data_IF_317551093468
#
_entry.id   IF_317551093468
#
_cell.length_a   1.000
_cell.length_b   1.000
_cell.length_c   1.000
_cell.angle_alpha   90.00
_cell.angle_beta   90.00
_cell.angle_gamma   90.00
#
_symmetry.space_group_name_H-M   'P 1'
#
loop_
_entity.id
_entity.type
_entity.pdbx_description
1 polymer ?
#
# COMPACT_ATOMS: atom_id res chain seq x y z
N UNK A 1 -62.17 -9.05 -21.19
CA UNK A 1 -61.84 -8.10 -20.97
C UNK A 1 -61.67 -9.29 -19.31
N UNK A 2 -60.47 -9.24 -18.67
CA UNK A 2 -59.97 -10.01 -17.71
C UNK A 2 -59.11 -9.17 -16.58
N UNK A 3 -60.24 -8.88 -15.15
CA UNK A 3 -59.33 -8.05 -14.47
C UNK A 3 -58.62 -9.25 -13.41
N UNK A 4 -57.60 -9.70 -13.32
CA UNK A 4 -56.60 -10.95 -12.36
C UNK A 4 -56.43 -10.06 -10.85
N UNK A 5 -57.30 -10.49 -10.14
CA UNK A 5 -56.29 -10.13 -8.30
C UNK A 5 -55.75 -11.21 -8.34
N UNK A 6 -54.73 -10.34 -7.15
CA UNK A 6 -53.75 -10.65 -6.38
C UNK A 6 -54.25 -10.96 -5.42
N UNK A 7 -53.48 -12.44 -4.98
CA UNK A 7 -53.36 -12.66 -4.10
C UNK A 7 -52.05 -13.46 -3.35
N UNK A 8 -51.58 -13.15 -1.90
CA UNK A 8 -50.62 -13.11 -1.43
C UNK A 8 -50.48 -14.71 -1.10
N UNK A 9 -49.11 -14.99 -1.27
CA UNK A 9 -48.43 -16.63 -0.53
C UNK A 9 -47.79 -15.40 0.56
N UNK A 10 -47.58 -15.74 1.94
CA UNK A 10 -46.46 -15.59 2.71
C UNK A 10 -45.47 -16.79 2.59
N UNK A 11 -44.31 -17.16 2.60
CA UNK A 11 -43.65 -18.22 2.93
C UNK A 11 -42.40 -17.83 3.70
N UNK A 12 -42.43 -18.50 4.82
CA UNK A 12 -41.79 -19.08 5.65
C UNK A 12 -40.67 -18.89 5.76
N UNK A 13 -39.48 -18.10 6.37
CA UNK A 13 -38.45 -18.24 6.66
C UNK A 13 -37.91 -19.56 7.70
N UNK A 14 -37.95 -20.07 7.29
CA UNK A 14 -36.63 -21.26 7.50
C UNK A 14 -36.42 -22.48 6.95
N UNK A 15 -35.14 -22.19 6.12
CA UNK A 15 -34.85 -23.53 5.30
C UNK A 15 -33.22 -23.01 4.26
N UNK A 16 -32.29 -22.40 5.46
CA UNK A 16 -31.10 -21.89 5.22
C UNK A 16 -29.72 -22.40 5.57
N UNK A 17 -29.97 -24.06 5.93
CA UNK A 17 -28.36 -24.03 7.01
C UNK A 17 -28.51 -25.96 6.73
N UNK A 18 -27.59 -26.19 5.36
CA UNK A 18 -26.81 -27.46 5.52
C UNK A 18 -26.30 -27.65 4.26
N UNK A 19 -24.95 -27.52 4.54
CA UNK A 19 -23.80 -28.21 4.17
C UNK A 19 -22.37 -27.52 3.79
N UNK A 20 -21.76 -27.83 4.73
CA UNK A 20 -20.29 -27.73 4.39
C UNK A 20 -19.78 -29.38 5.55
N UNK A 21 -19.46 -30.16 5.23
CA UNK A 21 -18.82 -31.54 5.48
C UNK A 21 -17.27 -30.73 6.56
N UNK A 22 -17.58 -31.10 8.01
CA UNK A 22 -16.81 -31.16 8.77
C UNK A 22 -15.18 -31.65 8.37
N UNK A 23 -14.73 -30.58 8.62
CA UNK A 23 -12.93 -31.19 7.89
C UNK A 23 -12.44 -31.79 9.65
N UNK A 24 -12.01 -33.10 8.99
CA UNK A 24 -11.05 -33.86 10.10
C UNK A 24 -9.72 -33.08 10.33
N UNK A 25 -9.51 -33.09 11.49
CA UNK A 25 -8.92 -31.76 12.17
C UNK A 25 -7.16 -33.23 11.72
N UNK A 26 -6.73 -32.96 10.39
CA UNK A 26 -5.08 -33.16 10.55
C UNK A 26 -4.27 -32.29 10.92
N UNK A 27 -3.67 -32.48 12.13
CA UNK A 27 -2.31 -32.17 12.74
C UNK A 27 -1.25 -32.54 12.12
N UNK A 28 -1.06 -31.51 11.15
CA UNK A 28 0.43 -31.51 10.41
C UNK A 28 1.20 -30.98 12.12
N UNK A 29 2.42 -31.35 12.18
CA UNK A 29 3.22 -30.46 13.16
C UNK A 29 4.60 -29.75 12.08
N UNK A 30 3.90 -28.23 12.52
CA UNK A 30 4.47 -26.95 11.92
C UNK A 30 5.60 -26.74 12.28
N UNK A 31 6.31 -26.55 10.99
CA UNK A 31 7.92 -25.50 11.42
C UNK A 31 8.53 -24.68 10.47
N UNK A 32 6.96 -24.01 9.97
CA UNK A 32 7.12 -22.66 9.38
C UNK A 32 7.53 -21.38 9.86
N UNK A 33 7.95 -20.50 9.55
CA UNK A 33 8.41 -19.15 10.25
C UNK A 33 7.06 -18.70 10.76
N UNK A 34 6.37 -18.54 11.51
CA UNK A 34 4.98 -18.20 11.89
C UNK A 34 4.98 -16.17 11.70
N UNK A 35 4.01 -16.46 10.50
CA UNK A 35 3.48 -15.26 9.97
C UNK A 35 3.03 -14.44 11.46
N UNK A 36 3.77 -13.78 12.40
CA UNK A 36 3.81 -13.34 13.49
C UNK A 36 1.97 -13.45 14.20
N UNK A 37 1.92 -14.31 14.87
CA UNK A 37 0.78 -14.98 16.13
C UNK A 37 0.70 -14.20 17.25
N UNK A 38 1.26 -12.59 16.99
CA UNK A 38 1.64 -11.99 18.42
C UNK A 38 0.39 -12.22 19.57
N UNK A 39 0.10 -12.71 20.42
CA UNK A 39 -0.75 -13.10 21.89
C UNK A 39 -1.80 -11.98 21.74
N UNK A 40 -2.93 -11.90 21.60
CA UNK A 40 -3.91 -11.56 22.30
C UNK A 40 -4.45 -12.14 23.54
N UNK A 41 -3.33 -11.44 25.01
CA UNK A 41 -4.12 -12.37 26.04
C UNK A 41 -4.12 -10.83 27.12
N UNK A 42 -5.62 -10.64 27.11
CA UNK A 42 -6.15 -9.57 27.97
C UNK A 42 -5.74 -9.36 29.63
N UNK A 43 -5.38 -8.44 30.43
CA UNK A 43 -5.99 -8.88 31.70
C UNK A 43 -6.38 -6.93 32.46
N UNK A 44 -6.86 -6.13 31.86
CA UNK A 44 -7.59 -5.20 32.55
C UNK A 44 -7.16 -5.04 33.87
N UNK A 45 -6.59 -3.85 34.57
CA UNK A 45 -6.45 -3.32 35.46
C UNK A 45 -6.46 -1.82 35.85
N UNK A 46 -7.09 -1.10 36.37
CA UNK A 46 -7.09 0.49 35.74
C UNK A 46 -6.34 0.84 36.67
N UNK A 47 -5.08 1.91 36.32
CA UNK A 47 -4.86 2.96 36.95
C UNK A 47 -4.89 4.07 36.66
N UNK A 48 -4.86 5.30 37.86
CA UNK A 48 -5.82 6.43 37.82
C UNK A 48 -4.53 7.11 36.91
N UNK A 49 -5.54 8.30 36.63
CA UNK A 49 -5.44 9.23 35.92
C UNK A 49 -4.98 10.55 36.29
N UNK A 50 -3.70 11.28 35.91
CA UNK A 50 -3.18 12.25 36.14
C UNK A 50 -3.62 13.38 35.49
N UNK A 51 -3.24 14.63 36.19
CA UNK A 51 -4.13 15.53 35.07
C UNK A 51 -3.19 15.93 33.90
N UNK A 52 -4.07 16.18 32.45
CA UNK A 52 -4.15 17.20 31.38
C UNK A 52 -3.03 18.35 31.54
N UNK A 53 -2.02 18.17 30.45
CA UNK A 53 -1.51 19.59 30.52
C UNK A 53 -2.06 19.79 28.72
N UNK A 54 -2.85 20.78 28.52
CA UNK A 54 -3.41 21.55 27.39
C UNK A 54 -2.81 22.41 26.53
N UNK A 55 -2.11 21.34 25.59
CA UNK A 55 -1.86 21.93 24.16
C UNK A 55 -0.97 21.00 23.08
N UNK A 56 -1.11 20.06 23.56
CA UNK A 56 -0.38 18.84 22.74
C UNK A 56 -2.30 19.13 21.47
N UNK A 57 -1.80 19.29 20.13
CA UNK A 57 -2.66 18.91 18.85
C UNK A 57 -2.42 17.64 18.97
N UNK A 58 -2.99 16.68 18.75
CA UNK A 58 -2.81 14.90 18.56
C UNK A 58 -1.87 14.68 17.67
N UNK A 59 -0.76 14.05 18.07
CA UNK A 59 0.72 13.59 16.78
C UNK A 59 -0.09 13.36 15.84
N UNK A 60 -1.26 13.72 15.12
CA UNK A 60 -0.55 13.35 13.27
C UNK A 60 0.50 13.48 13.65
N UNK A 61 1.36 12.58 12.61
CA UNK A 61 2.90 13.08 12.12
C UNK A 61 2.42 13.68 10.96
N UNK A 62 2.07 14.99 11.24
CA UNK A 62 1.88 15.64 9.52
C UNK A 62 2.51 16.99 9.75
N UNK A 63 3.78 16.28 9.60
CA UNK A 63 5.03 17.51 9.98
C UNK A 63 6.63 17.15 9.23
N UNK A 64 6.63 15.99 8.77
CA UNK A 64 8.05 15.55 8.84
C UNK A 64 8.99 16.17 9.63
N UNK A 65 8.52 17.00 10.60
CA UNK A 65 9.70 17.43 11.62
C UNK A 65 10.26 16.33 12.71
N UNK A 66 11.37 16.83 13.58
CA UNK A 66 12.41 15.74 14.15
C UNK A 66 11.10 15.81 15.38
N UNK A 67 10.77 13.86 15.90
CA UNK A 67 9.84 13.64 16.82
C UNK A 67 10.19 14.40 18.41
N UNK A 68 11.80 13.93 18.30
CA UNK A 68 12.43 14.87 19.87
C UNK A 68 12.88 12.77 20.49
N UNK A 69 12.36 11.81 20.01
CA UNK A 69 12.54 10.85 19.99
C UNK A 69 13.49 10.22 19.52
N UNK A 70 13.83 10.06 18.65
CA UNK A 70 15.27 10.01 17.72
C UNK A 70 16.27 11.20 16.99
N UNK A 71 17.46 10.63 17.13
CA UNK A 71 18.15 11.31 16.20
C UNK A 71 17.72 11.41 14.77
N UNK A 72 17.66 13.05 14.43
CA UNK A 72 16.85 13.28 13.49
C UNK A 72 17.27 12.93 12.22
N UNK A 73 16.80 12.61 10.98
CA UNK A 73 17.20 11.69 10.05
C UNK A 73 18.57 12.13 9.10
N UNK A 74 18.39 13.77 8.83
CA UNK A 74 19.23 14.23 8.45
C UNK A 74 20.89 14.62 8.72
N UNK A 75 20.58 14.67 10.02
CA UNK A 75 22.06 14.46 11.22
C UNK A 75 22.78 13.09 11.25
N UNK A 76 21.55 11.65 10.87
CA UNK A 76 22.28 10.10 11.23
C UNK A 76 22.64 10.31 9.15
N UNK A 77 22.10 11.35 8.02
CA UNK A 77 22.85 10.50 7.11
C UNK A 77 23.82 11.62 6.76
N UNK A 78 23.78 12.82 7.40
CA UNK A 78 25.32 13.72 7.46
C UNK A 78 26.84 13.00 8.22
N UNK A 79 26.20 12.43 9.43
CA UNK A 79 27.78 11.55 9.94
C UNK A 79 27.96 10.20 9.11
N UNK A 80 26.85 9.57 8.76
CA UNK A 80 27.52 8.68 7.78
C UNK A 80 27.61 8.74 5.99
N UNK A 81 27.61 9.81 6.02
CA UNK A 81 28.14 10.53 4.63
C UNK A 81 27.53 10.25 3.30
N UNK A 82 26.18 9.59 3.82
CA UNK A 82 25.34 8.91 2.47
C UNK A 82 24.12 10.47 2.36
N UNK A 83 24.23 10.59 0.89
CA UNK A 83 23.47 11.59 0.48
C UNK A 83 22.50 10.94 -0.39
N UNK A 84 21.05 11.49 -0.21
CA UNK A 84 19.84 11.16 -1.33
C UNK A 84 19.48 12.48 -2.03
N UNK A 85 20.10 12.19 -2.83
CA UNK A 85 19.96 12.81 -4.34
C UNK A 85 19.20 11.71 -5.34
N UNK A 86 18.20 12.49 -6.20
CA UNK A 86 17.82 12.05 -7.31
C UNK A 86 18.40 11.79 -9.15
N UNK A 87 19.35 11.06 -8.82
CA UNK A 87 20.34 11.20 -10.15
C UNK A 87 19.72 10.63 -11.15
N UNK A 88 18.49 9.76 -11.60
CA UNK A 88 17.75 9.31 -12.47
C UNK A 88 16.12 9.03 -12.09
N UNK A 89 15.71 9.88 -13.32
CA UNK A 89 13.54 9.71 -13.46
C UNK A 89 13.44 8.32 -14.39
N UNK A 90 13.45 7.51 -13.45
CA UNK A 90 12.78 6.39 -14.36
C UNK A 90 11.69 5.78 -14.14
N UNK A 91 10.83 6.45 -13.04
CA UNK A 91 9.89 5.65 -12.42
C UNK A 91 8.68 7.04 -12.17
N UNK A 92 7.15 6.76 -12.48
CA UNK A 92 6.42 8.06 -12.02
C UNK A 92 5.15 7.38 -11.36
N UNK A 93 5.33 7.52 -9.78
CA UNK A 93 4.15 7.20 -9.48
C UNK A 93 2.91 8.43 -8.81
N UNK A 94 1.91 7.79 -9.31
CA UNK A 94 0.68 8.32 -9.53
C UNK A 94 -0.41 8.03 -8.23
N UNK A 95 -0.72 9.45 -7.33
CA UNK A 95 -1.58 8.94 -6.53
C UNK A 95 -3.26 9.83 -7.42
N UNK A 96 -4.07 8.61 -7.72
CA UNK A 96 -5.06 9.31 -8.23
C UNK A 96 -6.38 9.56 -7.20
N UNK A 97 -6.02 9.61 -5.95
CA UNK A 97 -7.05 10.04 -4.96
C UNK A 97 -6.71 9.25 -3.44
N UNK A 98 -7.80 10.01 -2.82
CA UNK A 98 -7.95 8.74 -1.03
C UNK A 98 -9.02 7.92 -1.48
N UNK A 99 -10.02 8.28 -2.21
CA UNK A 99 -11.31 7.50 -2.22
C UNK A 99 -10.94 5.89 -2.20
N UNK A 100 -11.65 5.00 -1.48
CA UNK A 100 -11.35 3.79 -1.59
C UNK A 100 -12.44 2.67 -0.82
N UNK A 101 -12.81 1.39 -1.35
CA UNK A 101 -14.00 0.85 -0.97
C UNK A 101 -13.44 0.29 0.54
N UNK A 102 -11.95 0.24 1.40
CA UNK A 102 -11.90 -0.38 2.11
C UNK A 102 -11.36 0.95 3.59
N UNK A 103 -10.87 0.65 4.53
CA UNK A 103 -11.09 1.91 6.01
C UNK A 103 -9.93 1.15 6.58
N UNK A 104 -8.68 0.25 5.98
CA UNK A 104 -7.56 -0.01 6.88
C UNK A 104 -6.91 0.60 7.70
N UNK A 105 -6.99 -0.28 8.83
CA UNK A 105 -5.95 0.78 10.04
C UNK A 105 -4.56 0.52 9.50
N UNK A 106 -3.82 0.27 9.11
CA UNK A 106 -2.62 0.40 8.80
C UNK A 106 -2.40 1.45 7.34
N UNK A 107 -3.63 2.12 7.27
CA UNK A 107 -3.42 2.95 5.87
C UNK A 107 -2.71 4.04 5.89
N UNK A 108 -1.33 4.29 5.59
CA UNK A 108 -0.54 5.51 5.20
C UNK A 108 -0.99 6.52 4.62
N UNK A 109 -2.16 6.64 3.27
CA UNK A 109 -2.90 7.33 2.46
C UNK A 109 -3.81 8.01 3.01
N UNK A 110 -4.66 7.55 4.57
CA UNK A 110 -5.58 7.91 5.28
C UNK A 110 -6.68 7.46 4.19
N UNK A 111 -7.00 6.53 3.15
CA UNK A 111 -8.04 6.24 2.33
C UNK A 111 -9.31 5.71 2.51
N UNK A 112 -10.36 6.12 2.15
CA UNK A 112 -11.59 5.34 2.39
C UNK A 112 -13.16 5.87 2.44
N UNK A 113 -14.15 5.33 1.91
CA UNK A 113 -15.25 5.65 1.09
C UNK A 113 -15.98 6.78 1.20
N UNK A 114 -15.51 7.41 1.99
CA UNK A 114 -16.06 9.43 2.68
C UNK A 114 -15.24 9.80 1.60
N UNK A 115 -13.48 9.54 1.70
CA UNK A 115 -13.02 10.81 0.66
C UNK A 115 -13.66 10.84 -0.77
N UNK A 116 -14.22 11.07 -0.85
CA UNK A 116 -14.82 11.82 -2.22
C UNK A 116 -14.17 12.68 -3.36
N UNK A 117 -14.11 14.16 -2.00
CA UNK A 117 -13.39 15.32 -2.71
C UNK A 117 -11.38 14.87 -3.39
N UNK A 118 -11.00 13.89 -2.64
CA UNK A 118 -10.01 13.90 -2.84
C UNK A 118 -9.39 12.92 -4.06
N UNK A 119 -10.21 13.11 -5.05
CA UNK A 119 -9.80 12.08 -6.29
C UNK A 119 -9.76 12.97 -7.65
N UNK A 120 -8.47 12.93 -8.39
CA UNK A 120 -8.20 13.43 -9.65
C UNK A 120 -8.81 14.06 -10.72
N UNK A 121 -8.85 15.29 -10.98
CA UNK A 121 -10.06 15.56 -12.50
C UNK A 121 -9.19 15.33 -13.59
N UNK A 122 -9.77 15.16 -14.36
CA UNK A 122 -9.35 14.97 -15.65
C UNK A 122 -8.56 15.89 -16.16
N UNK A 123 -8.28 17.01 -15.91
CA UNK A 123 -7.33 17.69 -16.01
C UNK A 123 -5.81 18.01 -15.60
N UNK A 124 -5.70 17.42 -14.29
CA UNK A 124 -4.45 17.24 -13.80
C UNK A 124 -4.36 15.96 -14.37
N UNK A 125 -5.09 15.26 -14.65
CA UNK A 125 -4.84 13.37 -15.45
C UNK A 125 -4.25 13.84 -16.82
N UNK A 126 -4.28 15.33 -17.50
CA UNK A 126 -4.18 15.14 -18.69
C UNK A 126 -2.83 16.57 -18.33
N UNK A 127 -2.37 16.92 -17.97
CA UNK A 127 -1.21 17.49 -17.92
C UNK A 127 -0.16 16.45 -17.30
N UNK A 128 -0.66 15.55 -16.24
CA UNK A 128 0.47 14.48 -15.90
C UNK A 128 1.04 13.52 -17.49
N UNK A 129 0.09 12.96 -17.73
CA UNK A 129 0.57 12.42 -19.25
C UNK A 129 0.66 13.22 -20.43
N UNK A 130 0.48 14.71 -20.44
CA UNK A 130 1.58 15.33 -20.84
C UNK A 130 2.95 15.11 -20.79
N UNK A 131 3.21 15.58 -19.01
CA UNK A 131 4.39 15.87 -18.69
C UNK A 131 5.18 14.38 -19.12
N UNK A 132 4.18 13.36 -18.65
CA UNK A 132 4.74 12.08 -19.01
C UNK A 132 5.31 11.73 -20.10
N UNK A 133 4.80 12.53 -21.38
CA UNK A 133 5.35 12.10 -22.61
C UNK A 133 6.73 12.74 -22.92
N UNK A 134 7.02 13.72 -22.56
CA UNK A 134 8.28 15.06 -22.55
C UNK A 134 9.15 14.23 -21.65
N UNK A 135 9.43 13.39 -21.38
CA UNK A 135 10.25 12.87 -20.30
C UNK A 135 10.71 11.26 -20.78
N UNK A 136 11.75 10.94 -21.82
CA UNK A 136 12.09 9.60 -22.49
C UNK A 136 12.48 8.39 -21.14
N UNK A 137 13.15 8.91 -20.17
CA UNK A 137 13.73 8.08 -19.12
C UNK A 137 12.64 7.65 -18.37
N UNK A 138 11.29 8.21 -18.40
CA UNK A 138 10.07 7.05 -17.50
C UNK A 138 10.10 6.04 -18.46
N UNK A 139 9.81 4.98 -17.91
CA UNK A 139 9.57 3.69 -18.31
C UNK A 139 8.81 2.92 -17.57
N UNK A 140 8.25 3.39 -16.29
CA UNK A 140 7.28 2.80 -15.05
C UNK A 140 6.46 3.74 -15.01
N UNK A 141 5.14 3.59 -14.83
CA UNK A 141 3.47 4.40 -14.32
C UNK A 141 3.68 3.10 -12.74
N UNK A 142 3.24 3.62 -11.67
CA UNK A 142 2.92 3.24 -10.50
C UNK A 142 1.74 4.31 -9.88
N UNK A 143 0.24 3.57 -9.97
CA UNK A 143 -0.86 4.13 -9.83
C UNK A 143 -1.42 3.26 -8.77
N UNK A 144 -1.09 4.40 -7.40
CA UNK A 144 -1.30 4.53 -6.44
C UNK A 144 -2.71 4.98 -5.91
N UNK A 145 -3.01 5.17 -4.77
CA UNK A 145 -3.94 5.96 -4.02
C UNK A 145 -5.22 5.30 -2.79
N UNK A 146 -5.96 5.81 -3.03
CA UNK A 146 -7.33 4.56 -1.60
C UNK A 146 -7.20 3.60 -2.54
N UNK A 147 -8.23 3.10 -3.90
CA UNK A 147 -8.79 2.17 -4.79
C UNK A 147 -8.25 3.03 -6.00
N UNK A 148 -6.82 2.98 -6.42
CA UNK A 148 -7.10 3.46 -7.79
C UNK A 148 -8.26 3.37 -9.03
N UNK A 149 -8.32 2.41 -9.15
CA UNK A 149 -9.78 1.80 -10.02
C UNK A 149 -11.12 2.48 -10.01
N UNK A 150 -11.49 3.72 -8.64
CA UNK A 150 -12.37 4.23 -8.24
C UNK A 150 -11.96 5.55 -8.78
N UNK A 151 -10.91 6.12 -9.46
CA UNK A 151 -10.86 7.34 -9.73
C UNK A 151 -11.45 7.31 -11.80
N UNK A 152 -12.25 7.96 -11.93
CA UNK A 152 -12.95 7.95 -13.61
C UNK A 152 -11.74 8.00 -14.24
N UNK A 153 -10.81 9.04 -14.24
CA UNK A 153 -9.73 8.54 -15.00
C UNK A 153 -8.62 7.41 -15.22
N UNK A 154 -9.01 6.45 -14.32
CA UNK A 154 -7.89 5.46 -14.16
C UNK A 154 -7.30 4.54 -15.19
N UNK A 155 -9.01 4.29 -16.15
CA UNK A 155 -8.90 3.54 -17.86
C UNK A 155 -8.01 4.23 -18.30
N UNK A 156 -8.51 5.39 -18.75
CA UNK A 156 -7.65 6.82 -19.51
C UNK A 156 -6.47 6.60 -19.47
N UNK A 157 -5.74 6.41 -18.11
CA UNK A 157 -4.57 7.30 -17.85
C UNK A 157 -3.72 5.41 -18.51
N UNK A 158 -4.27 4.27 -17.64
CA UNK A 158 -3.66 3.22 -17.87
C UNK A 158 -3.39 3.29 -19.40
N UNK A 159 -4.52 3.24 -20.33
CA UNK A 159 -4.44 3.34 -21.91
C UNK A 159 -3.39 4.46 -22.22
N UNK A 160 -2.87 5.55 -21.89
CA UNK A 160 -2.29 6.08 -22.78
C UNK A 160 -0.97 6.01 -22.48
N UNK A 161 -1.13 5.47 -20.80
CA UNK A 161 0.86 4.81 -20.59
C UNK A 161 1.01 3.88 -21.18
N UNK A 162 0.08 2.66 -21.53
CA UNK A 162 -0.02 1.48 -21.97
C UNK A 162 0.54 1.11 -23.33
N UNK A 163 -0.15 2.85 -24.61
CA UNK A 163 0.21 2.89 -25.67
C UNK A 163 1.25 3.63 -26.28
N UNK A 164 2.04 3.74 -24.92
CA UNK A 164 3.59 4.32 -25.24
C UNK A 164 4.54 3.27 -24.73
N UNK A 165 4.33 1.86 -24.28
CA UNK A 165 4.88 1.05 -24.36
C UNK A 165 5.51 1.19 -22.89
N UNK A 166 4.90 2.02 -22.16
CA UNK A 166 5.40 2.19 -20.79
C UNK A 166 5.03 0.84 -19.61
N UNK A 167 5.46 0.36 -18.74
CA UNK A 167 5.31 -0.25 -17.99
C UNK A 167 4.55 -0.07 -16.53
N UNK A 168 3.03 -0.21 -16.72
CA UNK A 168 2.32 0.13 -15.87
C UNK A 168 2.15 -0.80 -14.67
N UNK A 169 1.81 0.26 -13.21
CA UNK A 169 1.62 -1.07 -12.34
C UNK A 169 0.51 -0.46 -11.49
N UNK A 170 -0.42 -1.44 -11.35
CA UNK A 170 -1.87 -1.08 -10.29
C UNK A 170 -1.66 -1.34 -8.94
N UNK A 171 -1.74 -0.46 -7.87
CA UNK A 171 -1.99 -0.95 -6.62
C UNK A 171 -2.97 -1.26 -5.79
N UNK A 172 -3.60 -2.58 -6.31
CA UNK A 172 -4.76 -3.17 -6.41
C UNK A 172 -4.95 -3.45 -4.75
N UNK A 173 -6.23 -3.11 -3.88
CA UNK A 173 -6.52 -3.62 -2.73
C UNK A 173 -7.11 -5.38 -2.29
N UNK A 174 -7.41 -5.64 -3.56
CA UNK A 174 -8.04 -6.58 -3.95
C UNK A 174 -9.42 -7.03 -4.00
N UNK A 175 -10.32 -6.21 -2.72
CA UNK A 175 -11.43 -6.24 -2.93
C UNK A 175 -12.47 -5.54 -3.67
N UNK A 176 -11.70 -4.27 -4.33
CA UNK A 176 -12.25 -3.81 -5.39
C UNK A 176 -12.37 -4.62 -6.31
N UNK A 177 -12.11 -6.07 -6.88
CA UNK A 177 -12.40 -7.06 -7.73
C UNK A 177 -13.87 -7.04 -7.47
N UNK A 178 -14.01 -7.36 -6.91
CA UNK A 178 -15.69 -8.06 -6.34
C UNK A 178 -16.43 -7.01 -5.85
N UNK A 179 -16.33 -5.23 -5.90
CA UNK A 179 -16.87 -4.27 -5.25
C UNK A 179 -17.92 -4.52 -6.62
N UNK A 180 -19.19 -4.14 -6.17
CA UNK A 180 -20.69 -3.72 -6.84
C UNK A 180 -20.19 -2.24 -8.09
N UNK A 181 -20.06 -2.54 -9.54
CA UNK A 181 -19.56 -1.74 -10.19
C UNK A 181 -18.42 -1.55 -10.99
N UNK A 182 -17.37 -2.30 -10.38
CA UNK A 182 -15.87 -2.51 -10.74
C UNK A 182 -15.63 -4.23 -11.06
N UNK A 183 -16.69 -4.80 -11.50
CA UNK A 183 -16.49 -6.11 -12.17
C UNK A 183 -15.17 -6.29 -13.70
N UNK A 184 -15.40 -5.02 -13.79
CA UNK A 184 -14.31 -4.69 -15.16
C UNK A 184 -13.18 -4.70 -14.67
N UNK A 185 -12.90 -4.36 -13.15
CA UNK A 185 -11.39 -4.36 -13.35
C UNK A 185 -10.62 -4.94 -13.82
N UNK A 186 -10.70 -6.59 -13.40
CA UNK A 186 -10.08 -7.70 -13.54
C UNK A 186 -9.71 -7.57 -15.14
N UNK A 187 -10.32 -8.00 -15.87
CA UNK A 187 -10.43 -8.21 -17.21
C UNK A 187 -9.84 -7.35 -18.24
N UNK A 188 -10.42 -5.78 -17.84
CA UNK A 188 -9.27 -4.28 -18.10
C UNK A 188 -7.73 -4.62 -17.76
N UNK A 189 -7.74 -4.77 -16.72
CA UNK A 189 -5.82 -4.72 -16.07
C UNK A 189 -5.23 -5.89 -16.88
N UNK A 190 -6.25 -7.05 -17.23
CA UNK A 190 -5.32 -8.31 -17.92
C UNK A 190 -5.05 -8.11 -19.31
N UNK A 191 -6.17 -7.19 -20.16
CA UNK A 191 -6.27 -6.57 -21.35
C UNK A 191 -5.38 -5.54 -21.99
N UNK A 192 -4.95 -4.94 -20.77
CA UNK A 192 -4.33 -4.06 -20.88
C UNK A 192 -2.53 -4.64 -19.88
N UNK A 193 -2.66 -5.59 -19.95
CA UNK A 193 -1.34 -5.82 -19.23
C UNK A 193 -0.41 -5.00 -18.30
N UNK A 194 -1.86 -4.82 -17.48
CA UNK A 194 -0.92 -3.82 -16.10
C UNK A 194 -0.68 -4.82 -15.20
N UNK A 195 0.82 -4.91 -14.60
CA UNK A 195 1.24 -5.47 -13.51
C UNK A 195 0.35 -5.21 -12.41
N UNK A 196 -0.20 -6.14 -11.45
CA UNK A 196 -0.87 -5.83 -9.96
C UNK A 196 -0.14 -6.55 -9.59
N UNK A 197 0.25 -4.99 -8.04
CA UNK A 197 0.41 -5.22 -6.97
C UNK A 197 -0.45 -5.19 -5.68
N UNK A 198 -0.65 -6.77 -5.30
CA UNK A 198 -1.80 -6.74 -4.62
C UNK A 198 -1.94 -6.73 -3.00
N UNK A 199 -2.18 -5.53 -2.66
CA UNK A 199 -1.85 -5.53 -0.50
C UNK A 199 -2.67 -7.18 -0.19
N UNK A 200 -1.64 -7.77 0.58
CA UNK A 200 -1.81 -9.24 1.24
C UNK A 200 -1.61 -9.09 2.79
N UNK A 201 -1.54 -8.68 3.90
CA UNK A 201 -0.96 -8.38 4.49
C UNK A 201 -0.59 -9.78 5.34
N UNK A 202 -1.14 -10.54 5.13
CA UNK A 202 -1.16 -12.15 5.75
C UNK A 202 -1.53 -13.39 4.86
N UNK A 203 -1.20 -14.57 4.76
CA UNK A 203 -2.09 -15.78 4.40
C UNK A 203 -2.95 -16.35 5.17
N UNK A 204 -3.47 -15.87 6.37
CA UNK A 204 -3.95 -16.11 7.74
C UNK A 204 -5.17 -14.67 7.60
N UNK A 205 -6.06 -15.61 7.44
CA UNK A 205 -8.00 -14.90 7.64
C UNK A 205 -7.31 -13.75 9.06
N UNK A 206 -7.35 -14.42 10.14
CA UNK A 206 -7.76 -13.56 11.69
C UNK A 206 -6.46 -12.15 11.39
N UNK A 207 -5.20 -12.42 10.85
CA UNK A 207 -4.29 -11.42 10.40
C UNK A 207 -4.88 -10.51 9.60
N UNK A 208 -5.50 -10.65 8.36
CA UNK A 208 -5.65 -9.71 7.56
C UNK A 208 -7.19 -9.33 8.17
N UNK A 209 -7.89 -10.15 8.46
CA UNK A 209 -9.44 -8.96 9.10
C UNK A 209 -8.87 -8.31 10.21
N UNK A 210 -7.98 -8.48 10.95
CA UNK A 210 -8.02 -8.01 12.29
C UNK A 210 -7.13 -6.20 11.67
N UNK A 211 -6.61 -6.20 10.79
CA UNK A 211 -6.03 -5.23 9.76
C UNK A 211 -6.96 -4.39 9.15
N UNK A 212 -7.69 -5.25 8.19
CA UNK A 212 -7.96 -4.78 6.90
C UNK A 212 -9.96 -4.67 7.44
N UNK A 213 -10.69 -5.45 8.34
CA UNK A 213 -11.91 -5.55 8.66
C UNK A 213 -12.33 -7.06 8.12
N UNK A 214 -13.40 -6.95 8.75
CA UNK A 214 -13.90 -8.69 8.80
C UNK A 214 -14.42 -8.83 6.99
N UNK A 215 -14.15 -10.00 6.93
CA UNK A 215 -14.70 -10.70 5.53
C UNK A 215 -13.70 -9.94 4.62
N UNK A 216 -12.65 -9.21 4.47
CA UNK A 216 -11.51 -8.98 3.73
C UNK A 216 -10.73 -9.94 3.01
N UNK A 217 -10.35 -10.82 4.14
CA UNK A 217 -9.34 -12.10 3.67
C UNK A 217 -10.30 -12.72 2.49
N UNK A 218 -11.86 -13.58 2.54
CA UNK A 218 -12.34 -14.02 1.72
C UNK A 218 -12.31 -13.40 0.68
N UNK A 219 -12.72 -12.29 0.79
CA UNK A 219 -13.03 -11.14 -0.67
C UNK A 219 -11.56 -11.42 -1.30
N UNK A 220 -10.34 -11.01 -0.70
CA UNK A 220 -8.95 -11.12 -1.63
C UNK A 220 -8.81 -12.16 -2.24
N UNK A 221 -9.24 -13.23 -1.44
CA UNK A 221 -8.95 -14.83 -1.61
C UNK A 221 -9.63 -14.98 -3.33
N UNK A 222 -10.76 -14.75 -3.27
CA UNK A 222 -11.79 -14.37 -4.62
C UNK A 222 -11.32 -13.61 -5.42
N UNK A 223 -10.71 -12.29 -5.04
CA UNK A 223 -9.81 -11.61 -5.79
C UNK A 223 -8.47 -12.14 -7.26
N UNK A 224 -8.04 -12.87 -5.86
CA UNK A 224 -6.68 -13.79 -6.47
C UNK A 224 -7.21 -14.40 -7.21
N UNK A 225 -7.81 -15.27 -6.86
CA UNK A 225 -8.58 -16.15 -8.13
C UNK A 225 -9.48 -16.11 -9.29
N UNK A 226 -9.62 -14.78 -8.95
CA UNK A 226 -10.02 -14.30 -10.57
C UNK A 226 -9.35 -13.51 -11.30
N UNK A 227 -8.28 -12.92 -11.07
CA UNK A 227 -6.91 -12.54 -11.25
C UNK A 227 -5.91 -13.97 -12.04
N UNK A 228 -5.66 -14.92 -11.19
CA UNK A 228 -5.20 -16.08 -11.28
C UNK A 228 -5.72 -16.96 -12.79
N UNK A 229 -7.33 -16.99 -12.63
CA UNK A 229 -8.04 -17.31 -13.34
C UNK A 229 -8.27 -16.65 -15.12
N UNK A 230 -7.30 -15.39 -14.86
CA UNK A 230 -7.06 -14.50 -16.34
C UNK A 230 -5.84 -14.85 -16.75
N UNK A 231 -4.88 -15.57 -16.00
CA UNK A 231 -3.13 -15.82 -16.23
C UNK A 231 -2.61 -15.24 -15.56
N UNK A 232 -2.57 -13.96 -14.35
CA UNK A 232 -2.02 -13.35 -14.00
C UNK A 232 -0.66 -14.28 -12.62
N UNK A 233 0.04 -14.50 -12.78
CA UNK A 233 0.73 -15.04 -11.36
C UNK A 233 1.45 -16.22 -12.00
N UNK A 234 0.64 -16.74 -13.43
CA UNK A 234 1.01 -18.42 -13.67
C UNK A 234 2.00 -18.22 -14.79
N UNK A 235 3.13 -19.57 -14.15
CA UNK A 235 4.34 -19.54 -15.09
C UNK A 235 3.69 -19.22 -16.63
N UNK A 236 4.85 -19.30 -17.66
CA UNK A 236 4.54 -18.92 -18.44
C UNK A 236 3.39 -17.29 -19.43
N UNK A 237 2.82 -17.07 -17.96
CA UNK A 237 1.61 -15.81 -18.69
C UNK A 237 3.11 -14.90 -18.58
N UNK A 238 2.60 -14.01 -19.64
CA UNK A 238 2.95 -12.09 -19.24
C UNK A 238 2.67 -11.52 -18.47
N UNK A 239 1.34 -11.95 -17.60
CA UNK A 239 0.66 -11.06 -16.26
C UNK A 239 1.15 -11.12 -15.16
N UNK A 240 1.69 -9.93 -14.82
CA UNK A 240 2.36 -10.34 -13.25
C UNK A 240 1.52 -9.76 -12.57
N UNK A 241 1.49 -11.07 -11.15
CA UNK A 241 0.79 -10.45 -10.08
C UNK A 241 1.87 -10.49 -8.59
N UNK A 242 2.01 -9.39 -8.21
CA UNK A 242 2.99 -9.82 -6.90
C UNK A 242 2.31 -9.25 -5.84
N UNK A 243 2.48 -9.76 -5.06
CA UNK A 243 2.27 -9.16 -3.16
C UNK A 243 2.80 -8.65 -2.07
N UNK A 244 1.97 -7.47 -1.77
CA UNK A 244 2.48 -6.97 -0.38
C UNK A 244 2.41 -7.69 0.77
N UNK A 245 3.16 -7.67 1.77
CA UNK A 245 3.59 -8.21 3.04
C UNK A 245 3.58 -6.74 3.75
N UNK A 246 2.90 -6.43 4.81
CA UNK A 246 3.36 -5.56 5.60
C UNK A 246 2.95 -6.01 7.28
N UNK A 247 3.52 -6.13 8.26
CA UNK A 247 3.47 -6.30 9.10
C UNK A 247 2.60 -6.06 10.01
N UNK A 248 1.52 -6.94 11.20
CA UNK A 248 0.18 -6.56 11.81
C UNK A 248 0.77 -5.22 12.64
N UNK A 249 1.78 -5.31 12.84
CA UNK A 249 2.75 -4.71 14.54
C UNK A 249 3.82 -3.55 14.09
N UNK A 250 4.00 -3.38 14.82
CA UNK A 250 5.48 -2.37 15.25
C UNK A 250 7.08 -3.46 15.08
N UNK A 251 6.66 -3.93 14.08
CA UNK A 251 7.94 -4.84 13.73
C UNK A 251 8.91 -4.24 12.37
N UNK A 252 9.77 -4.96 12.11
CA UNK A 252 10.38 -5.03 10.95
C UNK A 252 9.82 -5.81 10.40
N UNK A 253 9.59 -5.95 8.83
CA UNK A 253 9.29 -7.76 8.04
C UNK A 253 10.45 -8.36 8.20
N UNK A 254 9.79 -9.63 7.88
CA UNK A 254 10.69 -10.84 8.12
C UNK A 254 11.18 -10.97 6.77
N UNK A 255 12.60 -12.02 6.79
CA UNK A 255 13.48 -12.47 5.57
C UNK A 255 12.15 -12.50 4.15
N UNK A 256 12.19 -11.29 3.32
CA UNK A 256 11.56 -11.60 2.18
C UNK A 256 11.74 -12.71 1.17
N UNK A 257 12.81 -13.42 0.77
CA UNK A 257 13.24 -14.55 0.71
C UNK A 257 12.42 -15.64 1.18
N UNK A 258 12.36 -16.02 2.36
CA UNK A 258 11.47 -16.85 3.20
C UNK A 258 10.24 -16.62 3.24
N UNK A 259 9.72 -15.79 3.71
CA UNK A 259 8.65 -15.48 3.08
C UNK A 259 7.96 -15.27 2.14
N UNK A 260 8.30 -15.24 1.12
CA UNK A 260 7.85 -15.56 -0.24
C UNK A 260 7.60 -16.95 -0.21
N UNK A 261 8.49 -17.48 -0.07
CA UNK A 261 8.53 -19.38 -0.16
C UNK A 261 7.22 -19.72 0.91
N UNK A 262 7.17 -19.69 2.27
CA UNK A 262 6.00 -19.48 2.70
C UNK A 262 4.56 -19.45 2.58
N UNK A 263 4.67 -18.04 1.68
CA UNK A 263 3.41 -17.58 1.15
C UNK A 263 3.04 -18.21 -0.27
N UNK A 264 4.32 -18.67 -1.13
CA UNK A 264 3.97 -19.46 -2.49
C UNK A 264 3.37 -21.05 -1.76
N UNK A 265 4.10 -21.47 -0.71
CA UNK A 265 3.38 -23.03 -0.29
C UNK A 265 2.03 -22.70 0.24
N UNK A 266 1.98 -21.98 1.19
CA UNK A 266 0.61 -21.74 1.93
C UNK A 266 -0.77 -21.60 1.30
N UNK A 267 -0.85 -19.96 -0.03
CA UNK A 267 -1.82 -19.63 -1.00
C UNK A 267 -1.58 -20.71 -1.96
N UNK A 268 -0.94 -21.53 -2.46
CA UNK A 268 -0.92 -22.67 -3.42
C UNK A 268 -1.69 -24.16 -2.83
N UNK A 269 -1.19 -24.57 -1.62
CA UNK A 269 -1.81 -25.43 -1.19
C UNK A 269 -3.45 -25.31 -0.26
N UNK A 270 -3.69 -23.80 0.15
CA UNK A 270 -4.80 -23.87 0.57
C UNK A 270 -6.08 -23.23 -0.40
N UNK A 271 -5.42 -22.46 -1.42
CA UNK A 271 -6.44 -22.10 -2.37
C UNK A 271 -6.05 -22.12 -3.88
N UNK A 272 -5.25 -22.67 -4.38
CA UNK A 272 -4.16 -22.81 -5.48
C UNK A 272 -3.73 -21.88 -5.95
N UNK A 273 -3.52 -20.51 -5.29
CA UNK A 273 -3.59 -19.29 -5.54
C UNK A 273 -1.87 -19.64 -5.97
N UNK A 274 -1.16 -18.80 -7.35
CA UNK A 274 0.08 -18.37 -7.73
C UNK A 274 0.20 -17.22 -7.79
N UNK A 275 1.47 -16.63 -7.58
CA UNK A 275 1.98 -14.90 -7.60
C UNK A 275 2.92 -15.37 -8.24
N UNK A 276 4.03 -13.62 -8.84
CA UNK A 276 5.10 -14.01 -8.86
C UNK A 276 5.87 -13.83 -8.32
N UNK A 277 5.89 -12.97 -7.36
CA UNK A 277 6.92 -11.99 -5.95
C UNK A 277 5.88 -11.70 -5.06
N UNK A 278 6.53 -11.79 -3.31
CA UNK A 278 6.13 -11.38 -2.49
C UNK A 278 7.52 -9.93 -1.86
N UNK A 279 6.48 -8.82 -1.76
CA UNK A 279 7.52 -7.52 -1.67
C UNK A 279 7.26 -7.38 -0.15
N UNK A 280 7.92 -7.50 0.82
CA UNK A 280 7.92 -7.33 2.39
C UNK A 280 8.06 -5.73 2.43
N UNK A 281 7.34 -5.03 2.97
CA UNK A 281 7.36 -3.73 3.24
C UNK A 281 7.35 -3.05 4.79
N UNK A 282 8.46 -2.24 5.31
CA UNK A 282 7.92 -1.60 6.93
C UNK A 282 7.01 -1.09 6.70
N UNK A 283 6.20 -0.81 7.76
CA UNK A 283 5.09 0.22 8.07
C UNK A 283 5.49 1.43 8.18
N UNK A 284 5.23 2.52 7.41
CA UNK A 284 5.69 3.92 7.63
C UNK A 284 5.27 4.41 8.58
N UNK A 285 5.15 5.13 9.25
CA UNK A 285 4.94 5.51 10.86
C UNK A 285 4.44 7.27 10.47
N UNK A 286 3.34 7.04 10.24
CA UNK A 286 2.94 8.64 9.05
C UNK A 286 0.91 7.73 9.27
N UNK A 287 0.33 8.87 9.09
CA UNK A 287 -1.09 9.11 9.45
C UNK A 287 -1.78 7.65 10.03
N UNK A 288 -2.66 6.91 9.52
CA UNK A 288 -3.40 6.38 10.58
C UNK A 288 -2.89 5.04 11.09
N UNK A 289 -1.71 4.84 10.33
CA UNK A 289 -0.52 3.86 11.05
C UNK A 289 0.40 4.36 12.54
N UNK A 290 0.68 5.73 12.48
CA UNK A 290 1.04 6.45 13.56
C UNK A 290 0.04 7.17 14.36
N UNK A 291 -1.11 6.96 14.55
CA UNK A 291 -2.16 7.41 15.12
C UNK A 291 -2.51 5.89 16.08
N UNK A 292 -2.53 4.80 15.08
CA UNK A 292 -2.61 3.41 15.94
C UNK A 292 -1.37 3.33 16.61
N UNK A 293 -0.08 3.66 16.58
CA UNK A 293 1.04 3.74 17.46
C UNK A 293 0.98 4.37 18.74
N UNK A 294 0.55 5.60 18.31
CA UNK A 294 0.47 6.64 19.25
C UNK A 294 -0.78 6.04 20.08
N UNK A 295 -1.86 5.67 20.21
CA UNK A 295 -3.13 5.12 21.12
C UNK A 295 -2.56 3.88 21.58
N UNK A 296 -1.40 3.54 21.42
CA UNK A 296 -1.07 1.71 22.32
C UNK A 296 0.41 2.65 23.14
N UNK A 297 0.97 3.09 22.57
CA UNK A 297 2.05 4.28 23.33
C UNK A 297 3.45 3.18 22.86
N UNK A 298 3.05 3.27 21.49
CA UNK A 298 4.02 2.27 20.99
C UNK A 298 4.90 3.11 19.99
N UNK A 299 4.43 4.52 19.57
CA UNK A 299 5.19 5.40 18.62
C UNK A 299 6.21 5.42 18.85
N UNK A 300 6.71 6.03 19.86
CA UNK A 300 8.01 6.31 20.25
C UNK A 300 8.85 5.11 20.35
N UNK A 301 8.79 4.11 20.92
CA UNK A 301 9.59 2.24 20.52
C UNK A 301 9.66 1.40 19.18
N UNK A 302 8.90 2.84 18.56
CA UNK A 302 8.84 1.79 16.79
C UNK A 302 9.85 2.97 16.12
N UNK A 303 9.71 4.38 16.31
CA UNK A 303 10.67 5.06 16.08
C UNK A 303 12.21 4.79 16.07
N UNK A 304 12.08 4.86 17.71
CA UNK A 304 13.99 4.04 18.15
C UNK A 304 13.89 2.71 17.12
N UNK A 305 12.99 1.96 17.30
CA UNK A 305 13.90 0.44 16.62
C UNK A 305 13.74 0.79 14.96
N UNK A 306 13.04 1.84 14.19
CA UNK A 306 13.86 2.26 12.89
C UNK A 306 14.91 2.68 13.00
N UNK A 307 15.14 3.83 14.24
CA UNK A 307 16.33 4.41 13.77
C UNK A 307 17.71 3.45 14.51
N UNK A 308 17.58 2.52 15.37
CA UNK A 308 18.56 1.49 15.81
C UNK A 308 18.80 -0.09 14.77
N UNK A 309 18.08 0.28 13.43
CA UNK A 309 18.17 -0.27 12.36
C UNK A 309 18.66 0.35 11.07
N UNK A 310 18.61 1.49 11.38
CA UNK A 310 19.18 2.19 10.14
C UNK A 310 20.30 1.42 9.14
N UNK A 311 20.14 1.71 7.82
CA UNK A 311 20.85 0.93 7.44
C UNK A 311 21.33 1.65 5.90
N UNK A 312 22.76 2.51 5.56
CA UNK A 312 23.11 2.81 5.26
C UNK A 312 22.95 2.27 3.97
N UNK A 313 23.22 1.14 3.30
CA UNK A 313 22.96 0.34 2.46
C UNK A 313 21.46 0.63 1.89
N UNK A 314 20.80 0.67 2.36
CA UNK A 314 19.47 0.45 2.25
C UNK A 314 19.39 2.12 1.81
N UNK A 315 19.81 2.80 2.85
CA UNK A 315 19.45 4.05 2.05
C UNK A 315 19.96 4.86 0.49
N UNK A 316 21.23 3.93 0.20
CA UNK A 316 21.61 4.38 -1.17
C UNK A 316 20.34 3.69 -2.20
N UNK A 317 19.63 2.68 -2.25
CA UNK A 317 18.50 2.25 -2.42
C UNK A 317 17.63 2.45 -2.41
N UNK A 318 17.01 3.81 -1.68
CA UNK A 318 15.36 4.29 -1.90
C UNK A 318 14.87 4.39 -2.60
N UNK A 319 13.33 4.02 -2.78
CA UNK A 319 13.19 4.76 -4.26
C UNK A 319 13.11 5.89 -4.95
N UNK A 320 13.03 6.98 -3.98
CA UNK A 320 13.37 8.51 -3.96
C UNK A 320 14.06 9.10 -5.04
N UNK A 321 15.06 8.20 -5.04
CA UNK A 321 16.42 8.77 -6.07
C UNK A 321 16.46 8.13 -7.60
N UNK A 322 15.15 7.67 -8.05
CA UNK A 322 14.60 7.24 -9.00
C UNK A 322 13.24 7.72 -9.28
N UNK A 323 12.63 8.08 -8.24
CA UNK A 323 10.95 8.54 -8.65
C UNK A 323 10.30 9.98 -8.22
N UNK A 324 9.75 10.37 -9.18
CA UNK A 324 8.71 11.46 -8.45
C UNK A 324 6.97 10.77 -8.35
N UNK A 325 6.79 11.19 -7.56
CA UNK A 325 5.63 11.02 -6.82
C UNK A 325 4.38 12.70 -7.44
N UNK A 326 3.04 12.36 -7.69
CA UNK A 326 2.66 13.08 -8.36
C UNK A 326 0.59 13.16 -7.48
N UNK A 327 0.34 13.84 -6.59
CA UNK A 327 -0.92 13.89 -5.98
C UNK A 327 -2.13 13.80 -7.19
N UNK A 328 -3.42 13.65 -6.49
CA UNK A 328 -4.82 13.57 -6.93
C UNK A 328 -5.01 15.27 -7.71
N UNK A 329 -4.41 15.93 -6.73
CA UNK A 329 -4.30 17.54 -7.04
C UNK A 329 -3.47 18.17 -7.44
N UNK A 330 -2.76 17.44 -8.09
CA UNK A 330 -1.24 17.92 -9.19
C UNK A 330 0.12 18.42 -8.51
N UNK A 331 -0.03 18.39 -7.09
CA UNK A 331 1.00 18.61 -6.70
C UNK A 331 2.36 17.67 -6.69
N UNK A 332 3.41 17.84 -6.57
CA UNK A 332 4.93 17.17 -6.85
C UNK A 332 5.42 16.88 -5.26
N UNK A 333 6.02 15.53 -5.11
CA UNK A 333 6.78 15.60 -4.14
C UNK A 333 8.06 14.18 -4.51
N UNK A 334 8.84 14.33 -3.74
CA UNK A 334 10.09 13.32 -4.08
C UNK A 334 9.15 11.52 -4.11
N UNK A 335 8.32 11.08 -2.45
CA UNK A 335 7.79 10.12 -2.75
C UNK A 335 6.32 10.26 -2.65
N UNK A 336 5.54 8.97 -2.20
CA UNK A 336 3.91 9.14 -1.50
C UNK A 336 4.66 8.72 -0.24
N UNK A 337 5.24 8.48 0.45
CA UNK A 337 5.54 8.97 1.68
C UNK A 337 5.46 10.63 2.15
N UNK A 338 6.26 10.96 1.62
CA UNK A 338 6.65 12.37 1.36
C UNK A 338 5.07 13.05 1.10
N UNK A 339 4.30 12.81 0.03
CA UNK A 339 3.20 13.02 -0.19
C UNK A 339 1.96 12.96 1.27
N UNK A 340 2.10 11.72 1.77
CA UNK A 340 0.90 11.63 3.01
C UNK A 340 1.94 12.39 4.33
N UNK A 341 2.41 13.06 3.80
CA UNK A 341 2.86 14.25 5.26
C UNK A 341 2.87 15.77 4.32
N UNK A 342 2.48 15.44 3.46
CA UNK A 342 2.34 16.79 2.43
C UNK A 342 3.63 17.52 2.51
N UNK A 343 4.97 16.92 2.30
CA UNK A 343 5.98 17.51 2.81
C UNK A 343 6.48 17.97 1.31
N UNK A 344 6.77 18.26 0.50
CA UNK A 344 6.93 19.50 -0.90
C UNK A 344 8.48 18.89 -1.42
N UNK A 345 8.17 18.53 -2.85
CA UNK A 345 9.62 18.34 -3.50
C UNK A 345 10.40 18.99 -3.69
N UNK A 346 11.77 18.51 -3.01
CA UNK A 346 12.78 19.46 -2.54
C UNK A 346 12.68 20.53 -1.75
N UNK A 347 11.47 20.48 -0.83
CA UNK A 347 11.47 21.42 0.18
C UNK A 347 10.48 22.42 -0.93
N UNK A 348 10.00 22.65 -1.99
CA UNK A 348 9.24 23.58 -2.31
C UNK A 348 8.39 23.21 -3.12
N UNK A 349 6.96 23.81 -2.66
CA UNK A 349 5.87 23.65 -3.51
C UNK A 349 5.90 23.35 -5.12
N UNK A 350 5.78 22.46 -5.65
CA UNK A 350 5.56 22.58 -7.19
C UNK A 350 4.50 21.08 -7.54
N UNK A 351 4.13 22.07 -8.67
CA UNK A 351 2.62 21.44 -9.20
C UNK A 351 3.10 20.93 -10.57
N UNK A 352 2.03 19.84 -10.80
CA UNK A 352 2.23 19.87 -12.47
C UNK A 352 1.85 21.06 -13.60
N UNK A 353 1.54 22.18 -12.84
CA UNK A 353 1.45 23.40 -13.89
C UNK A 353 2.34 24.50 -13.90
N UNK A 354 3.48 24.17 -12.52
CA UNK A 354 4.79 25.33 -12.74
C UNK A 354 5.66 24.22 -13.23
N UNK A 355 5.99 23.29 -14.07
CA UNK A 355 6.91 22.92 -14.41
C UNK A 355 6.73 22.91 -15.69
N UNK A 356 7.60 22.84 -16.32
CA UNK A 356 7.71 22.35 -18.07
C UNK A 356 8.43 20.74 -17.99
N UNK A 357 8.92 19.94 -17.57
CA UNK A 357 9.46 19.06 -17.77
C UNK A 357 9.81 17.91 -15.92
N UNK A 358 9.24 16.69 -16.05
CA UNK A 358 9.89 16.00 -14.57
C UNK A 358 11.43 16.05 -14.81
N UNK A 359 12.27 16.15 -15.51
CA UNK A 359 13.58 16.08 -16.01
C UNK A 359 14.33 17.24 -14.81
N UNK A 360 12.93 18.53 -14.75
CA UNK A 360 13.88 19.48 -13.61
C UNK A 360 14.22 19.17 -12.00
N UNK A 361 13.32 17.82 -11.79
CA UNK A 361 13.41 17.30 -10.35
C UNK A 361 15.06 16.11 -10.75
N UNK A 362 15.65 15.95 -11.39
CA UNK A 362 17.03 15.14 -11.79
C UNK A 362 18.17 16.30 -10.90
N UNK A 363 19.04 15.33 -10.50
CA UNK A 363 19.90 16.20 -9.67
C UNK A 363 19.49 16.95 -8.71
N UNK A 364 18.45 17.24 -7.98
CA UNK A 364 17.84 17.94 -6.88
C UNK A 364 18.21 16.75 -5.00
N UNK A 365 18.08 17.27 -4.36
CA UNK A 365 17.86 16.85 -3.27
C UNK A 365 17.19 16.53 -2.67
N UNK A 366 16.54 15.45 -2.35
CA UNK A 366 15.48 14.90 -1.66
C UNK A 366 14.63 15.04 -0.56
N UNK A 367 13.69 15.53 -0.12
CA UNK A 367 13.22 15.71 1.02
C UNK A 367 12.94 14.78 1.96
N UNK A 368 13.97 15.12 2.85
CA UNK A 368 13.74 14.23 4.08
C UNK A 368 13.41 14.26 5.41
N UNK A 369 13.15 13.60 6.32
CA UNK A 369 12.14 13.81 7.87
C UNK A 369 12.57 12.62 8.49
N UNK A 370 12.40 12.31 9.52
CA UNK A 370 12.25 11.14 10.58
C UNK A 370 11.57 9.72 9.95
N UNK A 371 10.13 9.92 9.21
CA UNK A 371 9.20 8.86 8.63
C UNK A 371 10.22 8.21 7.79
N UNK A 372 11.51 8.84 7.34
CA UNK A 372 12.06 7.97 6.36
C UNK A 372 13.14 7.32 6.60
N UNK A 373 13.37 7.13 8.03
CA UNK A 373 14.13 5.66 8.62
C UNK A 373 13.38 4.33 8.36
N UNK A 374 11.80 4.47 8.57
CA UNK A 374 11.02 3.02 7.89
C UNK A 374 11.48 2.53 6.55
N UNK A 375 11.91 3.63 5.79
CA UNK A 375 12.71 3.25 3.96
C UNK A 375 14.00 2.58 4.56
N UNK A 376 14.73 3.06 5.35
CA UNK A 376 16.07 2.58 5.53
C UNK A 376 16.39 1.92 6.41
N UNK A 377 15.34 0.87 7.59
CA UNK A 377 15.80 0.13 8.49
C UNK A 377 15.70 -1.23 8.07
N UNK A 378 16.66 -1.70 8.49
CA UNK A 378 16.64 -3.70 8.42
C UNK A 378 17.04 -3.48 7.11
N UNK A 379 16.44 -4.36 6.16
CA UNK A 379 16.78 -4.38 4.41
C UNK A 379 15.81 -3.20 3.58
N UNK A 380 15.74 -2.33 4.30
CA UNK A 380 14.72 -1.29 3.90
C UNK A 380 13.55 -1.58 3.03
N UNK A 381 12.94 -0.45 2.85
CA UNK A 381 11.58 -1.00 2.38
C UNK A 381 11.26 0.19 1.19
N UNK A 382 11.07 -0.11 -0.26
CA UNK A 382 10.05 0.63 -1.02
C UNK A 382 8.86 -0.10 -1.60
N UNK A 383 8.07 0.93 -2.20
CA UNK A 383 7.08 0.13 -3.05
C UNK A 383 7.30 -1.55 -3.86
N UNK A 384 8.79 -1.80 -4.33
CA UNK A 384 8.98 -2.76 -4.56
C UNK A 384 9.60 -3.87 -3.67
N UNK A 385 9.56 -3.34 -2.33
CA UNK A 385 10.07 -4.05 -1.24
C UNK A 385 11.38 -4.37 -0.58
N UNK A 386 12.12 -5.28 -0.27
CA UNK A 386 13.54 -5.25 0.56
C UNK A 386 14.28 -4.60 -0.40
N UNK A 387 15.21 -3.81 -0.19
CA UNK A 387 15.97 -2.77 -0.97
C UNK A 387 17.67 -3.60 -1.04
N UNK A 388 17.82 -3.73 -0.43
CA UNK A 388 19.18 -4.98 0.36
C UNK A 388 18.84 -6.67 0.23
N UNK A 389 20.05 -7.21 -0.13
CA UNK A 389 19.98 -8.95 0.61
C UNK A 389 19.84 -8.51 2.45
N UNK A 390 19.66 -9.38 2.79
CA UNK A 390 18.95 -9.50 4.08
C UNK A 390 20.05 -11.19 4.53
#
# INVERSE_FOLDING_TARGET
>A
MGVLLVQEVAVSMADYHAKWPSTDRIRIADNSVRCNRALFANPWKPRRFMPSNPSSLLPVIDAGLPTGVVEPFGQRLSRTGTSLVRHTLTELQINLGKLCNQTCTHCHVDAGPTKKRENMDAKTADRIIELSQTCESITTVDLTGGAPEMNANFRRMVESFRSRGLRVIDRCNLTILSETGFEWVADFLANQQVEVVASLPCYLEDNVDGQRGRGVFGRSIDGLLKLNSLGFGQQGSSLQLDLVFNPTGPSLPPNQTTLEADYKRELKSRYGIEFNRLLAITNIPIRRYATFLHKRGKLASYMTLLADNYNSAAAEQVMCKSLVSIGWDGEIYDCDFNQMIDMPIGGETQTVWSIDSLQEFVDRPISIADHCYGCTAGAGSSCSGAVVAE
#
